data_IF_825962936801
#
_entry.id   IF_825962936801
#
_cell.length_a   1.000
_cell.length_b   1.000
_cell.length_c   1.000
_cell.angle_alpha   90.00
_cell.angle_beta   90.00
_cell.angle_gamma   90.00
#
_symmetry.space_group_name_H-M   'P 1'
#
loop_
_entity.id
_entity.type
_entity.pdbx_description
1 polymer ?
#
# COMPACT_ATOMS: atom_id res chain seq x y z
N UNK A 1 -5.66 -27.01 -11.66
CA UNK A 1 -6.83 -26.38 -10.92
C UNK A 1 -6.55 -24.44 -10.71
N UNK A 2 -6.87 -23.90 -11.13
CA UNK A 2 -6.30 -22.71 -10.86
C UNK A 2 -6.26 -22.07 -9.59
N UNK A 3 -4.84 -22.11 -9.12
CA UNK A 3 -4.24 -22.01 -7.57
C UNK A 3 -3.95 -20.21 -7.59
N UNK A 4 -3.61 -20.01 -6.56
CA UNK A 4 -2.96 -18.82 -5.65
C UNK A 4 -1.50 -18.84 -5.47
N UNK A 5 -0.66 -18.25 -5.76
CA UNK A 5 0.83 -18.80 -5.53
C UNK A 5 1.62 -17.23 -5.15
N UNK A 6 1.37 -17.04 -3.55
CA UNK A 6 1.87 -16.32 -3.04
C UNK A 6 3.94 -16.00 -3.46
N UNK A 7 4.64 -15.35 -4.38
CA UNK A 7 5.80 -15.01 -5.08
C UNK A 7 6.43 -13.90 -4.33
N UNK A 8 7.70 -13.86 -3.88
CA UNK A 8 8.35 -12.90 -3.85
C UNK A 8 9.22 -12.07 -5.08
N UNK A 9 9.22 -10.80 -5.14
CA UNK A 9 8.92 -9.96 -6.43
C UNK A 9 10.50 -9.36 -5.73
N UNK A 10 10.64 -8.83 -4.91
CA UNK A 10 11.95 -7.96 -4.62
C UNK A 10 12.08 -8.18 -3.27
N UNK A 11 13.20 -7.88 -2.68
CA UNK A 11 13.53 -7.16 -1.16
C UNK A 11 14.36 -6.10 -1.05
N UNK A 12 14.17 -5.25 -0.71
CA UNK A 12 15.20 -4.03 -0.74
C UNK A 12 15.95 -4.09 0.88
N UNK A 13 16.99 -3.77 1.47
CA UNK A 13 17.38 -3.30 2.71
C UNK A 13 17.70 -1.75 2.79
N UNK A 14 17.45 -0.85 3.53
CA UNK A 14 17.81 0.56 3.62
C UNK A 14 17.30 0.85 2.45
N UNK A 15 16.06 1.47 2.97
CA UNK A 15 15.29 2.43 1.47
C UNK A 15 16.00 3.98 2.29
N UNK A 16 16.77 3.97 3.09
CA UNK A 16 17.47 5.80 3.26
C UNK A 16 17.98 6.67 1.64
N UNK A 17 18.21 5.83 0.81
CA UNK A 17 18.62 6.58 -0.27
C UNK A 17 17.50 7.40 -1.18
N UNK A 18 16.57 8.38 -1.27
CA UNK A 18 15.27 8.78 -1.93
C UNK A 18 14.55 8.68 -0.74
N UNK A 19 13.65 9.50 -0.97
CA UNK A 19 12.10 9.26 -0.45
C UNK A 19 10.93 8.61 -0.83
N UNK A 20 11.22 8.20 -2.09
CA UNK A 20 10.79 7.72 -3.04
C UNK A 20 10.91 6.17 -3.75
N UNK A 21 10.59 5.15 -3.34
CA UNK A 21 11.47 4.01 -3.94
C UNK A 21 10.67 3.60 -4.82
N UNK A 22 11.31 2.77 -6.01
CA UNK A 22 10.53 2.64 -6.97
C UNK A 22 10.66 1.19 -7.57
N UNK A 23 10.06 0.41 -8.20
CA UNK A 23 9.77 -0.94 -8.47
C UNK A 23 9.27 -0.94 -9.95
N UNK A 24 10.06 -1.29 -11.04
CA UNK A 24 9.26 -2.23 -11.76
C UNK A 24 8.59 -3.15 -11.81
N UNK A 25 7.64 -3.62 -11.89
CA UNK A 25 6.28 -5.16 -11.81
C UNK A 25 6.73 -5.74 -13.25
N UNK A 26 6.14 -7.26 -13.02
CA UNK A 26 6.81 -7.67 -14.19
C UNK A 26 6.00 -7.37 -15.46
N UNK A 27 6.09 -7.76 -16.44
CA UNK A 27 5.52 -7.22 -17.81
C UNK A 27 4.06 -8.21 -17.88
N UNK A 28 4.04 -9.16 -17.26
CA UNK A 28 3.09 -10.30 -17.61
C UNK A 28 2.75 -10.71 -16.00
N UNK A 29 1.37 -11.63 -16.21
CA UNK A 29 1.45 -12.01 -15.20
C UNK A 29 -0.41 -11.77 -15.04
N UNK A 30 -1.32 -12.67 -14.05
CA UNK A 30 -2.45 -12.63 -13.59
C UNK A 30 -2.39 -11.70 -12.00
N UNK A 31 -2.49 -11.20 -11.13
CA UNK A 31 -2.36 -10.78 -9.73
C UNK A 31 -3.41 -10.50 -9.32
N UNK A 32 -4.29 -10.63 -8.19
CA UNK A 32 -5.34 -10.47 -7.69
C UNK A 32 -4.79 -9.19 -6.56
N UNK A 33 -3.36 -9.35 -5.88
CA UNK A 33 -3.09 -8.37 -5.36
C UNK A 33 -1.67 -8.26 -4.97
N UNK A 34 -0.72 -7.37 -4.87
CA UNK A 34 0.33 -6.47 -4.55
C UNK A 34 0.10 -6.96 -2.88
N UNK A 35 1.27 -7.19 -2.29
CA UNK A 35 1.58 -7.37 -0.59
C UNK A 35 2.63 -6.31 -0.87
N UNK A 36 2.73 -5.27 0.38
CA UNK A 36 4.29 -4.46 0.51
C UNK A 36 3.71 -5.05 2.19
N UNK A 37 5.01 -5.56 2.22
CA UNK A 37 5.86 -5.48 3.84
C UNK A 37 6.82 -4.99 4.18
N UNK A 38 6.81 -4.02 4.83
CA UNK A 38 7.77 -3.01 6.08
C UNK A 38 8.19 -3.60 7.24
N UNK A 39 9.42 -3.80 7.45
CA UNK A 39 9.96 -3.95 8.77
C UNK A 39 11.12 -3.21 8.70
N UNK A 40 10.85 -2.48 10.11
CA UNK A 40 11.78 -1.46 10.60
C UNK A 40 12.39 -1.54 12.04
N UNK A 41 13.21 -1.04 12.46
CA UNK A 41 13.32 -0.83 13.64
C UNK A 41 12.36 0.34 14.12
N UNK A 42 12.25 0.52 15.48
CA UNK A 42 12.01 1.63 16.36
C UNK A 42 13.36 2.54 16.46
N UNK A 43 13.28 3.69 16.74
CA UNK A 43 14.06 4.20 17.31
C UNK A 43 14.52 4.99 18.23
N UNK A 44 13.18 4.92 19.20
CA UNK A 44 13.46 5.01 20.55
C UNK A 44 12.36 4.29 21.73
N UNK A 45 12.92 3.92 22.96
CA UNK A 45 11.82 3.55 23.40
C UNK A 45 9.96 4.22 23.40
N UNK A 46 9.57 3.98 23.35
CA UNK A 46 7.67 4.38 23.52
C UNK A 46 7.66 5.12 25.37
N UNK A 47 8.04 4.22 26.21
CA UNK A 47 8.22 4.53 27.47
C UNK A 47 8.81 5.72 27.97
N UNK A 48 10.08 6.57 27.19
CA UNK A 48 10.49 8.03 27.25
C UNK A 48 9.78 8.92 26.34
N UNK A 49 9.05 9.07 25.84
CA UNK A 49 8.30 9.69 24.67
C UNK A 49 6.99 9.68 25.22
N UNK A 50 6.22 11.10 25.04
CA UNK A 50 5.48 11.51 24.79
C UNK A 50 4.11 11.16 23.99
N UNK A 51 4.61 11.01 22.33
CA UNK A 51 4.23 10.90 21.04
C UNK A 51 4.86 9.72 20.66
N UNK A 52 3.95 8.81 20.12
CA UNK A 52 4.39 7.72 19.33
C UNK A 52 3.63 7.46 17.72
N UNK A 53 4.09 7.16 16.46
CA UNK A 53 3.55 7.23 15.55
C UNK A 53 3.69 5.94 15.07
N UNK A 54 2.01 5.67 14.53
CA UNK A 54 2.39 4.36 13.88
C UNK A 54 2.55 4.28 12.59
N UNK A 55 3.78 3.11 12.69
CA UNK A 55 4.36 3.20 10.67
C UNK A 55 3.59 3.04 10.21
N UNK A 56 2.14 3.16 9.69
CA UNK A 56 1.14 3.57 8.85
C UNK A 56 1.32 5.06 8.85
N UNK A 57 1.81 5.57 9.56
CA UNK A 57 1.94 7.85 9.47
C UNK A 57 2.73 7.92 8.64
N UNK A 58 4.02 6.92 8.66
CA UNK A 58 5.49 7.53 8.04
C UNK A 58 5.35 7.16 6.47
N UNK A 59 4.49 6.58 5.95
CA UNK A 59 4.20 6.07 4.88
C UNK A 59 3.16 7.20 4.00
N UNK A 60 4.20 7.91 3.66
CA UNK A 60 3.20 9.23 2.49
C UNK A 60 2.47 8.91 1.60
N UNK A 61 3.28 7.79 1.24
CA UNK A 61 2.41 7.43 -0.21
C UNK A 61 2.61 5.92 -0.84
N UNK A 62 1.60 5.64 -1.11
CA UNK A 62 1.84 4.13 -1.78
C UNK A 62 0.89 4.53 -3.34
N UNK A 63 2.17 3.87 -4.48
CA UNK A 63 1.14 4.23 -5.41
C UNK A 63 2.06 2.60 -6.77
N UNK A 64 0.70 2.68 -7.42
CA UNK A 64 0.84 1.56 -8.51
C UNK A 64 0.31 2.56 -9.89
N UNK A 65 1.60 2.64 -10.49
CA UNK A 65 1.13 3.75 -11.62
C UNK A 65 1.46 2.59 -12.86
N UNK A 66 0.88 2.76 -13.86
CA UNK A 66 0.83 2.18 -15.63
C UNK A 66 1.41 3.13 -16.14
N UNK A 67 2.15 2.89 -17.07
CA UNK A 67 3.58 3.24 -17.84
C UNK A 67 4.61 4.09 -17.37
N UNK A 68 4.01 5.40 -16.36
CA UNK A 68 4.91 6.02 -15.41
C UNK A 68 4.53 7.01 -14.32
N UNK A 69 2.94 7.38 -14.94
CA UNK A 69 2.28 8.89 -14.78
C UNK A 69 0.81 8.35 -14.26
N UNK A 70 0.52 7.84 -14.80
CA UNK A 70 -1.15 6.93 -14.69
C UNK A 70 -1.43 6.22 -13.41
N UNK A 71 -1.83 6.89 -11.97
CA UNK A 71 -2.07 6.02 -10.97
C UNK A 71 -3.19 5.35 -11.22
N UNK A 72 -2.98 3.95 -10.73
CA UNK A 72 -4.19 2.48 -10.77
C UNK A 72 -4.52 3.21 -9.13
N UNK A 73 -3.49 2.89 -8.30
CA UNK A 73 -3.93 2.93 -6.65
C UNK A 73 -2.97 4.33 -6.22
N UNK A 74 -3.80 4.55 -5.67
CA UNK A 74 -2.77 6.18 -5.04
C UNK A 74 -3.24 6.34 -3.93
N UNK A 75 -2.62 6.38 -2.67
CA UNK A 75 -3.17 6.19 -1.20
C UNK A 75 -1.71 6.53 -0.43
N UNK A 76 -2.56 7.11 0.97
CA UNK A 76 -1.64 7.32 2.14
C UNK A 76 -1.73 5.98 2.34
N UNK A 77 -0.20 5.85 3.47
CA UNK A 77 -0.64 4.40 4.18
C UNK A 77 -1.29 3.85 5.26
N UNK A 78 -2.32 5.41 6.20
CA UNK A 78 -3.33 4.88 6.86
C UNK A 78 -4.20 4.57 5.93
N UNK A 79 -4.75 5.19 4.95
CA UNK A 79 -5.40 5.16 3.83
C UNK A 79 -5.68 3.59 3.23
N UNK A 80 -4.54 3.19 2.95
CA UNK A 80 -4.05 2.02 2.10
C UNK A 80 -4.41 0.61 3.45
N UNK A 81 -4.35 1.04 5.01
CA UNK A 81 -4.38 0.59 6.07
C UNK A 81 -6.01 0.09 6.01
N UNK A 82 -6.49 1.13 6.12
CA UNK A 82 -8.10 0.96 6.16
C UNK A 82 -8.92 0.31 5.24
N UNK A 83 -8.25 0.65 3.67
CA UNK A 83 -8.79 0.04 2.66
C UNK A 83 -8.76 -1.15 2.67
N UNK A 84 -8.01 -1.75 3.06
CA UNK A 84 -7.52 -3.17 3.49
C UNK A 84 -8.26 -3.53 4.58
N UNK A 85 -8.69 -2.83 5.45
CA UNK A 85 -9.50 -3.58 6.96
C UNK A 85 -10.85 -4.19 6.31
N UNK A 86 -11.45 -2.44 5.29
CA UNK A 86 -12.68 -2.95 4.88
C UNK A 86 -12.93 -3.77 3.81
N UNK A 87 -11.70 -4.15 2.94
CA UNK A 87 -11.57 -4.99 1.91
C UNK A 87 -11.44 -6.59 1.95
N UNK A 88 -10.46 -6.88 3.23
CA UNK A 88 -10.35 -7.94 3.92
C UNK A 88 -11.43 -8.57 5.42
N UNK A 89 -12.00 -7.67 5.93
CA UNK A 89 -13.16 -7.73 6.93
C UNK A 89 -11.78 -7.99 8.42
N UNK A 90 -10.67 -7.76 7.96
CA UNK A 90 -9.63 -8.26 9.23
C UNK A 90 -8.29 -7.17 9.10
N UNK A 91 -7.97 -6.84 9.89
CA UNK A 91 -6.75 -6.15 10.25
C UNK A 91 -5.66 -6.67 9.66
N UNK A 92 -4.79 -5.78 8.74
CA UNK A 92 -3.83 -5.84 8.40
C UNK A 92 -2.60 -6.80 9.46
N UNK A 93 -1.98 -7.37 8.98
CA UNK A 93 -1.15 -7.97 9.80
C UNK A 93 0.28 -7.23 10.11
N UNK A 94 0.60 -6.82 11.44
CA UNK A 94 1.20 -5.90 12.09
C UNK A 94 1.51 -6.45 13.22
N UNK A 95 3.70 -6.13 13.36
CA UNK A 95 3.75 -6.36 14.59
C UNK A 95 4.22 -4.95 15.03
N UNK A 96 3.67 -4.48 16.43
CA UNK A 96 4.16 -3.33 17.22
C UNK A 96 5.08 -3.71 18.25
N UNK A 97 6.25 -3.11 18.52
CA UNK A 97 6.98 -2.67 19.83
C UNK A 97 7.37 -2.13 20.06
N UNK A 98 7.55 -1.63 21.54
CA UNK A 98 7.58 -0.69 22.13
C UNK A 98 9.03 0.12 22.60
N UNK A 99 9.91 -1.14 23.11
CA UNK A 99 11.73 -1.01 23.46
C UNK A 99 12.20 -0.31 22.17
N UNK A 100 13.17 -0.10 22.77
CA UNK A 100 14.17 0.38 21.20
C UNK A 100 14.83 -0.77 21.04
N UNK A 101 15.47 -0.47 19.67
CA UNK A 101 15.58 -1.07 18.25
C UNK A 101 15.00 -2.26 18.04
N UNK A 102 13.98 -2.84 18.47
CA UNK A 102 12.97 -3.42 18.41
C UNK A 102 12.26 -3.31 17.17
N UNK A 103 12.03 -4.49 16.27
CA UNK A 103 11.93 -4.70 14.61
C UNK A 103 10.35 -4.55 15.19
N UNK A 104 9.59 -3.59 14.35
CA UNK A 104 8.14 -3.63 14.05
C UNK A 104 7.82 -3.70 12.65
N UNK A 105 6.61 -4.22 12.46
CA UNK A 105 6.40 -4.64 10.79
C UNK A 105 4.71 -4.34 10.72
N UNK A 106 4.67 -3.84 9.04
CA UNK A 106 3.50 -3.93 8.62
C UNK A 106 3.36 -4.59 7.29
N UNK A 107 1.88 -4.61 6.98
CA UNK A 107 1.81 -5.68 6.21
C UNK A 107 0.62 -4.83 5.51
N UNK A 108 0.69 -3.94 3.89
CA UNK A 108 -0.41 -3.64 3.35
C UNK A 108 -0.77 -4.41 1.87
N UNK A 109 -1.84 -4.38 1.47
CA UNK A 109 -2.11 -5.05 0.17
C UNK A 109 -2.75 -4.10 -0.62
N UNK A 110 -2.07 -3.65 -2.29
CA UNK A 110 -2.60 -3.52 -3.53
C UNK A 110 -3.70 -4.45 -4.26
N UNK A 111 -4.78 -4.13 -3.78
CA UNK A 111 -6.34 -5.40 -4.37
C UNK A 111 -6.39 -4.66 -5.50
N UNK A 112 -6.58 -5.57 -6.94
CA UNK A 112 -6.83 -5.38 -8.22
C UNK A 112 -8.53 -5.83 -8.13
N UNK A 113 -9.09 -6.39 -7.29
CA UNK A 113 -10.36 -7.04 -7.05
C UNK A 113 -11.36 -6.91 -5.84
N UNK A 114 -12.04 -7.60 -5.65
CA UNK A 114 -13.17 -7.78 -4.85
C UNK A 114 -12.33 -8.39 -2.97
N UNK A 115 -11.84 -8.96 -3.76
CA UNK A 115 -10.84 -10.05 -2.32
C UNK A 115 -9.61 -10.86 -3.24
N UNK A 116 -9.06 -11.41 -2.28
CA UNK A 116 -7.42 -12.61 -2.70
C UNK A 116 -8.44 -13.24 -3.98
N UNK A 117 -9.25 -14.15 -3.53
CA UNK A 117 -9.64 -15.30 -4.88
C UNK A 117 -10.66 -14.48 -5.79
N UNK A 118 -10.73 -13.39 -6.26
CA UNK A 118 -11.74 -12.45 -7.27
C UNK A 118 -11.09 -13.56 -8.35
N UNK A 119 -11.88 -14.23 -9.55
CA UNK A 119 -11.31 -14.58 -10.57
C UNK A 119 -12.06 -13.76 -11.81
N UNK A 120 -12.84 -12.33 -11.37
CA UNK A 120 -13.56 -11.20 -12.28
C UNK A 120 -12.46 -10.41 -12.68
N UNK A 121 -11.99 -9.85 -11.10
CA UNK A 121 -11.23 -8.69 -11.46
C UNK A 121 -9.94 -8.63 -10.69
N UNK A 122 -8.89 -8.17 -11.14
CA UNK A 122 -7.82 -8.32 -10.76
C UNK A 122 -6.85 -7.76 -11.94
N UNK A 123 -5.33 -7.49 -11.30
CA UNK A 123 -3.76 -7.30 -12.34
C UNK A 123 -3.78 -8.33 -13.46
N UNK A 124 -4.08 -7.73 -14.64
CA UNK A 124 -3.88 -8.71 -15.69
C UNK A 124 -2.30 -7.38 -16.51
N UNK A 125 -1.35 -7.66 -16.13
CA UNK A 125 -0.18 -7.03 -16.68
C UNK A 125 0.19 -6.81 -17.90
N UNK A 126 -0.21 -7.81 -18.34
CA UNK A 126 -0.05 -8.20 -20.27
C UNK A 126 -1.27 -6.94 -20.76
N UNK A 127 -1.72 -6.56 -19.91
CA UNK A 127 -2.82 -5.65 -20.80
C UNK A 127 -2.47 -4.08 -20.13
N UNK A 128 -1.81 -3.76 -18.55
CA UNK A 128 -1.13 -3.01 -18.10
C UNK A 128 -0.25 -2.56 -18.91
N UNK A 129 0.57 -3.03 -19.65
CA UNK A 129 1.44 -2.93 -19.80
C UNK A 129 2.74 -2.73 -19.13
N UNK A 130 3.64 -1.50 -18.91
CA UNK A 130 4.61 -1.60 -17.92
C UNK A 130 4.10 -0.85 -16.89
N UNK A 131 4.15 -1.76 -15.47
CA UNK A 131 3.81 -1.18 -14.35
C UNK A 131 4.83 -0.80 -13.32
N UNK A 132 4.79 0.37 -12.43
CA UNK A 132 5.57 0.52 -11.60
C UNK A 132 4.91 0.69 -10.15
N UNK A 133 5.59 0.08 -9.25
CA UNK A 133 5.27 0.09 -7.80
C UNK A 133 6.13 1.47 -6.68
N UNK A 134 5.45 2.47 -6.96
CA UNK A 134 6.31 4.19 -5.74
C UNK A 134 5.87 3.91 -4.09
N UNK A 135 6.90 3.67 -3.48
CA UNK A 135 6.72 3.86 -2.20
C UNK A 135 7.74 4.70 -1.62
N UNK A 136 6.52 5.91 -0.96
CA UNK A 136 7.21 7.28 -0.63
C UNK A 136 6.91 7.15 1.19
N UNK A 137 8.02 7.62 1.82
CA UNK A 137 8.06 7.76 3.10
C UNK A 137 8.73 8.95 4.23
N UNK A 138 8.68 9.10 5.18
CA UNK A 138 8.82 10.03 5.39
C UNK A 138 9.62 9.32 7.19
N UNK A 139 9.91 7.81 7.15
CA UNK A 139 11.11 7.11 7.60
C UNK A 139 11.85 7.71 8.45
N UNK A 140 11.84 8.73 9.77
CA UNK A 140 13.36 9.22 10.25
C UNK A 140 13.68 8.45 11.51
N UNK A 141 15.10 8.34 11.54
CA UNK A 141 15.61 8.33 13.34
C UNK A 141 15.54 9.58 13.70
N UNK A 142 14.64 10.23 14.90
CA UNK A 142 14.52 10.77 15.44
C UNK A 142 14.64 10.85 17.10
N UNK A 143 14.81 11.38 17.74
CA UNK A 143 14.42 11.69 19.50
C UNK A 143 13.01 11.41 19.74
N UNK A 144 11.86 11.74 18.92
CA UNK A 144 10.63 11.49 18.57
C UNK A 144 10.49 9.59 18.10
N UNK A 145 9.60 9.32 19.08
CA UNK A 145 9.35 7.82 18.63
C UNK A 145 8.79 7.63 17.17
N UNK A 146 9.77 7.56 16.54
CA UNK A 146 10.09 7.25 15.19
C UNK A 146 10.58 5.81 15.04
N UNK A 147 10.37 5.42 13.45
CA UNK A 147 11.14 4.16 13.26
C UNK A 147 12.54 4.58 12.50
N UNK A 148 13.42 4.17 12.35
CA UNK A 148 14.94 4.39 11.96
C UNK A 148 15.15 3.97 10.39
N UNK A 149 14.81 4.41 9.44
CA UNK A 149 15.06 4.07 8.14
C UNK A 149 16.31 3.32 7.80
N UNK A 150 17.18 3.07 8.26
CA UNK A 150 18.89 2.43 7.73
C UNK A 150 18.50 1.07 8.05
N UNK A 151 17.47 0.51 8.93
CA UNK A 151 17.24 -0.55 9.59
C UNK A 151 16.04 -1.30 9.06
N UNK A 152 15.49 -0.56 7.51
CA UNK A 152 14.57 -0.55 7.24
C UNK A 152 14.30 -1.93 5.96
N UNK A 153 13.35 -2.92 6.05
CA UNK A 153 13.28 -3.75 5.20
C UNK A 153 12.45 -3.67 4.12
N UNK A 154 12.15 -3.38 3.13
CA UNK A 154 10.82 -2.86 1.96
C UNK A 154 10.87 -5.01 1.30
N UNK A 155 10.23 -5.42 1.65
CA UNK A 155 9.58 -6.48 0.72
C UNK A 155 8.28 -6.33 -0.35
N UNK A 156 8.18 -6.73 -1.50
CA UNK A 156 7.03 -7.04 -2.26
C UNK A 156 6.68 -8.56 -2.52
N UNK A 157 5.58 -8.88 -2.28
CA UNK A 157 5.07 -10.14 -3.01
C UNK A 157 3.81 -10.07 -3.61
N UNK A 158 3.95 -10.60 -4.86
CA UNK A 158 2.56 -11.13 -5.65
C UNK A 158 1.55 -12.11 -5.24
N UNK A 159 0.59 -11.48 -5.65
CA UNK A 159 -0.64 -13.17 -5.38
C UNK A 159 -1.05 -13.24 -6.58
N UNK A 160 -0.56 -14.25 -7.34
CA UNK A 160 -0.53 -15.01 -8.99
C UNK A 160 -1.32 -15.91 -8.90
N UNK A 161 -2.35 -15.94 -9.82
CA UNK A 161 -2.95 -16.93 -10.64
C UNK A 161 -2.20 -18.06 -11.32
N UNK A 162 -2.16 -18.81 -10.76
CA UNK A 162 -1.08 -20.33 -11.55
C UNK A 162 -2.33 -20.94 -12.11
N UNK A 163 -1.80 -22.19 -13.31
CA UNK A 163 -2.21 -23.08 -13.52
C UNK A 163 -3.43 -22.60 -14.74
N UNK A 164 -4.22 -23.69 -15.46
CA UNK A 164 -4.65 -23.55 -16.73
C UNK A 164 -6.29 -24.05 -16.06
N UNK A 165 -7.34 -22.94 -16.30
CA UNK A 165 -7.31 -22.17 -17.63
C UNK A 165 -7.10 -21.00 -16.57
N UNK A 166 -6.27 -20.02 -17.23
CA UNK A 166 -5.65 -18.49 -16.58
C UNK A 166 -7.20 -18.03 -16.48
N UNK A 167 -6.98 -17.59 -15.53
CA UNK A 167 -8.37 -16.92 -14.77
C UNK A 167 -8.20 -15.23 -15.80
N UNK A 168 -9.34 -14.81 -16.22
CA UNK A 168 -9.73 -14.07 -17.42
C UNK A 168 -10.11 -12.68 -16.75
N UNK A 169 -9.29 -12.26 -16.18
CA UNK A 169 -10.33 -10.74 -15.95
C UNK A 169 -11.13 -9.91 -16.65
N UNK A 170 -11.72 -9.49 -16.18
CA UNK A 170 -12.77 -8.60 -16.92
C UNK A 170 -12.53 -6.82 -16.63
N UNK A 171 -11.79 -6.54 -15.97
CA UNK A 171 -11.16 -5.24 -15.23
C UNK A 171 -10.11 -5.32 -14.15
N UNK A 172 -9.85 -4.17 -13.27
CA UNK A 172 -9.48 -3.85 -11.92
C UNK A 172 -10.17 -2.73 -11.40
N UNK A 173 -9.65 -2.90 -10.64
CA UNK A 173 -10.53 -1.42 -9.46
C UNK A 173 -9.24 -0.24 -9.25
N UNK A 174 -9.39 0.70 -9.23
CA UNK A 174 -8.80 1.79 -8.65
C UNK A 174 -8.97 2.58 -7.67
N UNK A 175 -8.53 2.80 -6.79
CA UNK A 175 -8.30 3.65 -5.53
C UNK A 175 -7.28 4.38 -5.19
N UNK A 176 -7.88 5.91 -5.02
CA UNK A 176 -7.42 7.29 -5.12
C UNK A 176 -8.13 8.39 -4.26
N UNK A 177 -7.10 8.96 -3.73
CA UNK A 177 -7.25 10.03 -2.95
C UNK A 177 -7.67 11.46 -3.71
N UNK A 178 -8.86 11.53 -3.55
CA UNK A 178 -9.35 12.66 -4.46
C UNK A 178 -9.18 14.45 -4.50
N UNK A 179 -9.11 14.24 -2.69
CA UNK A 179 -8.84 16.12 -1.71
C UNK A 179 -8.04 15.28 -0.77
N UNK A 180 -7.37 16.39 -0.41
CA UNK A 180 -7.08 16.43 1.45
C UNK A 180 -7.21 18.04 1.59
N UNK A 181 -7.68 18.28 2.87
CA UNK A 181 -7.77 19.36 3.06
C UNK A 181 -7.95 19.53 4.73
N UNK A 182 -7.63 20.46 5.18
CA UNK A 182 -7.80 20.53 6.91
C UNK A 182 -8.49 22.03 6.99
N UNK A 183 -9.90 21.47 7.67
CA UNK A 183 -10.73 22.44 8.02
C UNK A 183 -10.49 23.58 8.79
N UNK A 184 -10.46 25.12 8.10
CA UNK A 184 -10.09 26.22 8.48
C UNK A 184 -10.71 26.77 9.75
N UNK A 185 -11.99 26.02 10.06
CA UNK A 185 -13.41 25.69 10.71
C UNK A 185 -14.07 24.68 10.97
N UNK A 186 -14.75 24.54 12.19
CA UNK A 186 -15.63 23.45 12.68
C UNK A 186 -16.31 23.41 11.12
N UNK A 187 -17.29 24.22 10.82
CA UNK A 187 -18.57 24.64 9.97
C UNK A 187 -17.94 24.73 8.41
N UNK A 188 -16.67 24.42 8.23
CA UNK A 188 -15.86 24.79 6.95
C UNK A 188 -16.19 23.45 6.05
N UNK A 189 -17.17 24.15 4.89
CA UNK A 189 -18.30 23.38 3.62
C UNK A 189 -16.59 23.35 2.58
N UNK A 190 -16.32 21.99 2.05
CA UNK A 190 -15.89 22.02 1.01
C UNK A 190 -16.40 21.08 0.04
N UNK A 191 -16.98 21.75 -0.90
CA UNK A 191 -17.67 20.55 -2.34
C UNK A 191 -16.15 19.86 -2.73
N UNK A 192 -16.22 18.66 -2.94
CA UNK A 192 -15.08 17.73 -4.01
C UNK A 192 -16.39 17.04 -4.86
N UNK A 193 -15.91 17.55 -6.29
CA UNK A 193 -16.04 16.86 -7.33
C UNK A 193 -15.78 16.03 -7.33
N UNK A 194 -16.80 15.08 -8.12
CA UNK A 194 -16.62 13.27 -8.17
C UNK A 194 -16.99 13.34 -10.21
N UNK A 195 -15.84 12.75 -10.72
CA UNK A 195 -15.97 12.65 -12.04
C UNK A 195 -16.15 11.83 -12.54
N UNK A 196 -17.33 12.44 -13.66
CA UNK A 196 -18.34 11.79 -14.20
C UNK A 196 -17.85 11.09 -14.72
N UNK A 197 -18.44 9.07 -14.98
CA UNK A 197 -17.94 8.21 -16.27
C UNK A 197 -17.44 7.25 -15.88
N UNK A 198 -17.37 6.86 -14.56
CA UNK A 198 -16.65 5.75 -13.25
C UNK A 198 -17.88 5.46 -12.48
N UNK A 199 -17.73 4.19 -12.58
CA UNK A 199 -18.92 3.65 -11.51
C UNK A 199 -17.79 3.63 -10.48
N UNK A 200 -18.82 4.50 -9.14
CA UNK A 200 -18.26 4.19 -8.25
C UNK A 200 -18.49 3.35 -6.45
N UNK A 201 -17.36 2.32 -6.57
CA UNK A 201 -17.74 1.50 -5.60
C UNK A 201 -18.07 1.66 -3.85
N UNK A 202 -17.11 2.92 -4.01
CA UNK A 202 -17.29 3.10 -2.63
C UNK A 202 -16.47 4.53 -2.61
N UNK A 203 -16.77 5.34 -1.47
CA UNK A 203 -16.29 6.28 -0.90
C UNK A 203 -16.03 6.73 0.81
N UNK A 204 -14.67 6.57 0.96
CA UNK A 204 -14.51 6.68 2.45
C UNK A 204 -14.28 8.43 2.72
N UNK A 205 -14.31 8.98 3.96
CA UNK A 205 -13.99 9.78 4.67
C UNK A 205 -13.08 9.20 5.88
N UNK A 206 -11.62 9.56 6.35
CA UNK A 206 -11.04 9.81 7.10
C UNK A 206 -10.93 11.70 7.53
#
# INVERSE_FOLDING_TARGET
MPYMQRRRLTTVSDISGTSTWRYKLPSVGKFAAIEILLDCQRANDRTLNTVCYPLETQVSKVELLEGSTRPLVSLTGEQLDAANYWTLQRPNARRYRQADATGNMMTWFLMGGRGFYDREFGYDFAKLGETYLEFTHALTADATDKFDVSTSILSLYAWQWMDAPAVNFKGYFRDRQLAYWTPAAANTLKTIEIPIGRPIRRSCRQ
#
